data_IF_622518913320
#
_entry.id   IF_622518913320
#
_cell.length_a   1.000
_cell.length_b   1.000
_cell.length_c   1.000
_cell.angle_alpha   90.00
_cell.angle_beta   90.00
_cell.angle_gamma   90.00
#
_symmetry.space_group_name_H-M   'P 1'
#
loop_
_entity.id
_entity.type
_entity.pdbx_description
1 polymer ?
#
# COMPACT_ATOMS: atom_id res chain seq x y z
N UNK A 1 12.70 16.56 -18.48
CA UNK A 1 12.59 15.48 -18.17
C UNK A 1 11.90 14.69 -17.34
N UNK A 2 10.92 14.02 -17.73
CA UNK A 2 9.37 13.91 -16.89
C UNK A 2 9.32 12.78 -16.24
N UNK A 3 10.36 12.06 -15.70
CA UNK A 3 10.44 10.86 -15.27
C UNK A 3 10.89 10.80 -13.61
N UNK A 4 9.63 10.03 -13.27
CA UNK A 4 10.22 9.49 -11.60
C UNK A 4 11.12 8.97 -11.08
N UNK A 5 12.06 10.06 -9.95
CA UNK A 5 12.94 9.23 -9.84
C UNK A 5 13.13 8.43 -9.07
N UNK A 6 11.76 7.85 -8.65
CA UNK A 6 11.86 6.21 -8.48
C UNK A 6 11.82 5.12 -9.52
N UNK A 7 11.11 5.54 -10.84
CA UNK A 7 11.33 4.98 -11.93
C UNK A 7 12.62 5.04 -12.21
N UNK A 8 13.36 5.83 -12.21
CA UNK A 8 14.68 5.73 -12.71
C UNK A 8 15.76 5.14 -11.73
N UNK A 9 15.53 5.08 -10.62
CA UNK A 9 16.10 4.28 -9.45
C UNK A 9 15.24 2.44 -10.05
N UNK A 10 14.24 2.14 -10.18
CA UNK A 10 13.86 0.89 -10.92
C UNK A 10 14.68 0.61 -12.02
N UNK A 11 14.94 1.42 -13.27
CA UNK A 11 15.59 0.80 -14.27
C UNK A 11 16.84 0.71 -13.96
N UNK A 12 17.70 1.21 -13.10
CA UNK A 12 18.89 0.96 -12.68
C UNK A 12 19.25 -0.12 -11.51
N UNK A 13 18.30 -0.51 -10.69
CA UNK A 13 18.45 -1.37 -10.61
C UNK A 13 18.36 -3.13 -11.15
N UNK A 14 17.68 -2.80 -12.52
CA UNK A 14 17.31 -4.11 -13.44
C UNK A 14 19.18 -4.47 -13.27
N UNK A 15 19.76 -3.17 -13.87
CA UNK A 15 21.27 -4.07 -14.11
C UNK A 15 22.05 -4.69 -12.46
N UNK A 16 21.64 -4.14 -11.40
CA UNK A 16 21.93 -4.22 -10.42
C UNK A 16 21.61 -6.31 -9.81
N UNK A 17 20.11 -5.85 -10.15
CA UNK A 17 19.64 -7.97 -9.83
C UNK A 17 20.01 -8.73 -10.91
N UNK A 18 20.39 -8.26 -12.52
CA UNK A 18 20.88 -9.09 -13.28
C UNK A 18 22.13 -9.83 -13.34
N UNK A 19 22.42 -9.09 -12.72
CA UNK A 19 24.23 -8.99 -12.20
C UNK A 19 24.37 -9.80 -10.91
N UNK A 20 23.43 -10.10 -10.07
CA UNK A 20 23.15 -10.76 -8.97
C UNK A 20 22.49 -12.10 -9.37
N UNK A 21 21.76 -12.68 -9.98
CA UNK A 21 21.60 -13.56 -11.13
C UNK A 21 22.51 -14.24 -11.44
N UNK A 22 23.65 -13.19 -11.97
CA UNK A 22 24.87 -13.87 -12.82
C UNK A 22 25.88 -14.64 -12.39
N UNK A 23 25.45 -14.30 -10.72
CA UNK A 23 26.01 -15.49 -9.97
C UNK A 23 25.77 -16.56 -9.80
N UNK A 24 24.49 -17.10 -9.74
CA UNK A 24 24.13 -18.11 -10.05
C UNK A 24 24.28 -18.84 -10.98
N UNK A 25 24.28 -20.55 -10.24
CA UNK A 25 24.54 -21.28 -11.77
C UNK A 25 24.09 -20.85 -12.71
N UNK A 26 22.90 -21.14 -12.66
CA UNK A 26 21.63 -21.22 -14.06
C UNK A 26 21.82 -19.57 -14.47
N UNK A 27 22.48 -19.77 -16.05
CA UNK A 27 22.84 -18.70 -17.20
C UNK A 27 21.35 -18.75 -17.65
N UNK A 28 21.47 -16.56 -18.17
CA UNK A 28 20.49 -16.64 -19.31
C UNK A 28 19.66 -16.02 -19.33
N UNK A 29 19.00 -15.05 -17.49
CA UNK A 29 18.36 -14.22 -17.30
C UNK A 29 18.29 -13.19 -18.56
N UNK A 30 17.05 -12.88 -19.13
CA UNK A 30 16.83 -11.69 -20.16
C UNK A 30 16.42 -10.50 -18.60
N UNK A 31 16.92 -9.21 -19.14
CA UNK A 31 16.57 -8.16 -18.96
C UNK A 31 15.29 -7.54 -18.39
N UNK A 32 14.42 -8.12 -19.46
CA UNK A 32 12.58 -8.06 -19.03
C UNK A 32 12.26 -9.48 -18.45
N UNK A 33 13.06 -10.09 -18.47
CA UNK A 33 12.36 -11.43 -17.60
C UNK A 33 11.43 -11.32 -15.83
N UNK A 34 10.83 -11.39 -15.76
CA UNK A 34 10.07 -11.51 -14.38
C UNK A 34 10.68 -11.94 -13.49
N UNK A 35 11.59 -12.49 -13.42
CA UNK A 35 12.88 -12.65 -11.85
C UNK A 35 14.07 -11.33 -11.86
N UNK A 36 14.02 -10.47 -12.87
CA UNK A 36 15.01 -9.16 -12.46
C UNK A 36 13.78 -8.08 -12.49
N UNK A 37 12.62 -8.15 -13.21
CA UNK A 37 12.01 -6.73 -13.28
C UNK A 37 11.50 -7.19 -11.39
N UNK A 38 10.55 -8.19 -11.37
CA UNK A 38 9.89 -8.08 -9.68
C UNK A 38 10.57 -7.66 -8.55
N UNK A 39 11.83 -8.54 -8.35
CA UNK A 39 12.62 -7.75 -7.42
C UNK A 39 13.47 -6.26 -7.47
N UNK A 40 13.67 -5.73 -8.90
CA UNK A 40 14.05 -4.54 -9.14
C UNK A 40 13.24 -3.66 -8.60
N UNK A 41 11.61 -3.96 -9.05
CA UNK A 41 10.35 -3.20 -8.63
C UNK A 41 9.95 -3.45 -7.23
N UNK A 42 10.28 -4.23 -6.33
CA UNK A 42 10.11 -4.62 -4.88
C UNK A 42 11.09 -2.97 -4.07
N UNK A 43 12.38 -3.28 -4.96
CA UNK A 43 13.96 -2.58 -4.18
C UNK A 43 13.48 -1.08 -4.82
N UNK A 44 13.13 -0.96 -5.50
CA UNK A 44 12.64 0.79 -6.25
C UNK A 44 11.52 1.35 -5.57
N UNK A 45 10.42 0.64 -4.96
CA UNK A 45 9.39 1.20 -4.74
C UNK A 45 8.87 0.86 -3.36
N UNK A 46 10.01 -0.03 -2.35
CA UNK A 46 10.12 -0.11 -1.23
C UNK A 46 11.34 0.45 -0.57
N UNK A 47 11.89 1.10 -1.22
CA UNK A 47 13.24 1.93 -0.75
C UNK A 47 14.34 0.80 -0.26
N UNK A 48 14.25 -0.18 -0.27
CA UNK A 48 15.41 -1.38 -0.14
C UNK A 48 16.27 -1.73 -1.34
N UNK A 49 17.65 -1.59 -0.72
CA UNK A 49 18.84 -1.63 -1.24
C UNK A 49 18.87 -3.34 -2.74
N UNK A 50 18.97 -2.79 -3.91
CA UNK A 50 19.30 -3.64 -4.68
C UNK A 50 19.69 -4.73 -4.70
N UNK A 51 20.67 -4.85 -4.12
CA UNK A 51 22.03 -5.21 -3.97
C UNK A 51 21.52 -6.19 -2.82
N UNK A 52 20.60 -6.83 -1.76
CA UNK A 52 20.54 -7.18 -0.48
C UNK A 52 19.00 -8.03 -0.43
N UNK A 53 17.66 -7.01 -1.28
CA UNK A 53 16.52 -7.49 -1.67
C UNK A 53 16.12 -9.00 -2.21
N UNK A 54 15.22 -9.56 -1.28
CA UNK A 54 15.15 -11.33 -2.01
C UNK A 54 14.92 -10.97 -3.26
N UNK A 55 15.45 -12.16 -3.74
CA UNK A 55 15.70 -12.43 -5.26
C UNK A 55 13.70 -13.08 -5.50
N UNK A 56 13.16 -13.68 -4.89
CA UNK A 56 11.78 -14.12 -4.70
C UNK A 56 10.85 -12.77 -5.04
N UNK A 57 10.06 -13.45 -5.79
CA UNK A 57 8.67 -12.53 -6.25
C UNK A 57 7.75 -12.43 -4.80
N UNK A 58 7.63 -13.48 -3.87
CA UNK A 58 7.36 -13.46 -2.44
C UNK A 58 7.90 -13.18 -1.56
N UNK A 59 8.11 -11.72 -0.89
CA UNK A 59 9.07 -11.42 0.25
C UNK A 59 8.27 -12.09 1.34
N UNK A 60 9.13 -12.34 2.36
CA UNK A 60 8.87 -12.88 4.08
C UNK A 60 8.30 -11.83 4.85
N UNK A 61 8.97 -10.83 4.63
CA UNK A 61 8.15 -9.45 6.17
C UNK A 61 7.66 -8.27 5.17
N UNK A 62 6.24 -8.24 4.92
CA UNK A 62 5.83 -7.18 4.66
C UNK A 62 6.14 -5.46 5.44
N UNK A 63 5.48 -4.74 4.30
CA UNK A 63 5.90 -3.54 5.14
C UNK A 63 4.37 -3.41 6.39
N UNK A 64 5.23 -2.79 7.84
CA UNK A 64 4.19 -2.82 8.54
C UNK A 64 3.25 -1.34 8.46
N UNK A 65 1.86 -1.83 8.58
CA UNK A 65 0.94 -1.05 8.75
C UNK A 65 0.76 -0.01 10.02
N UNK A 66 0.41 1.28 9.93
CA UNK A 66 0.49 1.67 11.15
C UNK A 66 -0.12 2.51 11.35
N UNK A 67 -1.03 2.67 12.70
CA UNK A 67 -1.74 3.65 13.20
C UNK A 67 -1.45 4.56 14.52
N UNK A 68 -1.52 6.02 14.29
CA UNK A 68 -1.11 6.77 15.73
C UNK A 68 -2.09 7.57 15.24
N UNK A 69 -3.00 7.85 16.87
CA UNK A 69 -3.82 8.79 17.37
C UNK A 69 -2.92 9.40 18.79
N UNK A 70 -3.03 10.71 18.36
CA UNK A 70 -2.63 11.64 19.64
C UNK A 70 -3.66 11.89 20.16
N UNK A 71 -4.24 12.38 21.04
CA UNK A 71 -5.51 12.87 21.94
C UNK A 71 -4.76 14.19 22.81
N UNK A 72 -4.14 14.31 23.29
CA UNK A 72 -3.44 14.68 24.43
C UNK A 72 -3.61 16.44 24.11
N UNK A 73 -3.82 16.65 22.99
CA UNK A 73 -3.77 18.47 22.59
C UNK A 73 -4.22 18.96 23.16
N UNK A 74 -5.50 18.89 23.74
CA UNK A 74 -6.50 19.90 24.26
C UNK A 74 -5.87 19.91 25.75
N UNK A 75 -5.26 19.60 26.06
CA UNK A 75 -4.44 20.12 27.29
C UNK A 75 -3.52 21.09 27.54
N UNK A 76 -3.06 21.30 26.32
CA UNK A 76 -2.50 22.56 26.06
C UNK A 76 -3.60 23.89 26.46
N UNK A 77 -2.76 25.09 27.30
CA UNK A 77 -3.28 26.34 27.18
C UNK A 77 -4.20 26.90 26.43
N UNK A 78 -3.71 26.72 25.69
CA UNK A 78 -4.26 27.23 24.12
C UNK A 78 -5.71 26.71 23.69
N UNK A 79 -5.46 25.41 23.99
CA UNK A 79 -7.03 24.33 23.47
C UNK A 79 -7.86 24.23 24.61
N UNK A 80 -7.65 24.09 26.09
CA UNK A 80 -8.37 23.79 26.66
C UNK A 80 -9.37 24.51 27.19
N UNK A 81 -9.61 25.81 26.60
CA UNK A 81 -11.13 26.45 26.89
C UNK A 81 -12.09 26.34 26.00
N UNK A 82 -11.47 26.04 24.68
CA UNK A 82 -12.58 25.92 23.52
C UNK A 82 -12.96 24.85 23.25
N UNK A 83 -11.94 23.99 23.15
CA UNK A 83 -12.37 22.29 23.19
C UNK A 83 -11.89 21.36 24.02
N UNK A 84 -13.34 20.32 24.52
CA UNK A 84 -13.12 19.48 24.49
C UNK A 84 -12.57 18.00 24.62
N UNK A 85 -12.02 17.80 23.08
CA UNK A 85 -10.70 16.93 22.74
C UNK A 85 -10.12 17.59 20.89
N UNK A 86 -9.27 17.25 21.35
CA UNK A 86 -8.59 17.65 19.75
C UNK A 86 -7.65 16.59 19.56
N UNK A 87 -7.60 15.38 18.63
CA UNK A 87 -7.07 14.05 18.19
C UNK A 87 -6.13 14.49 16.89
N UNK A 88 -5.94 14.25 17.08
CA UNK A 88 -4.84 14.01 15.92
C UNK A 88 -4.17 12.53 15.44
N UNK A 89 -4.25 11.96 13.91
CA UNK A 89 -4.45 10.73 13.69
C UNK A 89 -3.46 11.11 12.27
N UNK A 90 -2.66 9.55 12.33
CA UNK A 90 -2.41 9.50 11.15
C UNK A 90 -1.99 8.12 10.90
N UNK A 91 -2.62 7.47 9.62
CA UNK A 91 -2.36 5.96 9.36
C UNK A 91 -1.76 5.53 8.17
N UNK A 92 -1.06 4.39 8.12
CA UNK A 92 -0.56 3.78 6.71
C UNK A 92 -1.12 2.61 6.83
N UNK A 93 -1.39 2.10 5.64
CA UNK A 93 -1.03 0.72 4.93
C UNK A 93 -1.01 0.30 3.59
N UNK A 94 -0.02 -0.83 3.82
CA UNK A 94 0.55 -0.97 2.42
C UNK A 94 -0.14 -2.33 2.11
N UNK A 95 -0.06 -3.11 1.44
CA UNK A 95 0.01 -4.66 0.43
C UNK A 95 0.63 -4.43 -0.71
N UNK A 96 1.06 -5.64 -0.85
CA UNK A 96 1.96 -6.25 -1.89
C UNK A 96 1.50 -7.71 -2.49
N UNK A 97 1.26 -7.64 -3.62
CA UNK A 97 0.00 -8.79 -4.48
C UNK A 97 0.87 -9.73 -5.41
N UNK A 98 1.01 -10.50 -5.63
CA UNK A 98 1.04 -11.50 -7.11
C UNK A 98 0.14 -11.71 -7.51
N UNK A 99 -0.47 -11.10 -8.75
CA UNK A 99 -1.87 -10.94 -9.38
C UNK A 99 -1.36 -12.46 -10.61
N UNK A 100 -1.91 -13.03 -10.35
CA UNK A 100 -2.31 -14.35 -11.33
C UNK A 100 -1.27 -14.71 -11.79
N UNK A 101 -0.94 -16.03 -10.92
CA UNK A 101 0.56 -16.87 -11.54
C UNK A 101 0.05 -17.98 -11.58
N UNK A 102 0.76 -18.89 -12.87
CA UNK A 102 0.50 -20.48 -12.97
C UNK A 102 1.65 -21.23 -13.13
N UNK A 103 2.01 -22.46 -13.34
CA UNK A 103 3.42 -23.65 -13.42
C UNK A 103 3.48 -23.04 -15.21
N UNK A 104 4.79 -22.87 -15.57
CA UNK A 104 5.14 -23.16 -16.79
C UNK A 104 5.00 -24.80 -17.14
N UNK A 105 4.36 -24.21 -18.57
CA UNK A 105 4.45 -25.56 -19.13
C UNK A 105 5.30 -26.86 -19.47
N UNK A 106 6.65 -25.85 -19.12
CA UNK A 106 8.29 -26.56 -19.37
C UNK A 106 8.74 -27.33 -18.68
N UNK A 107 8.01 -27.44 -17.35
CA UNK A 107 8.39 -27.95 -16.07
C UNK A 107 7.31 -29.09 -15.87
N UNK A 108 7.86 -30.82 -16.10
CA UNK A 108 6.91 -31.53 -15.62
C UNK A 108 6.84 -31.94 -14.23
N UNK A 109 7.52 -31.61 -13.33
CA UNK A 109 7.88 -31.48 -11.91
C UNK A 109 7.60 -30.72 -11.33
N UNK A 110 6.92 -29.82 -11.41
CA UNK A 110 7.10 -28.97 -9.98
C UNK A 110 5.19 -29.55 -9.35
N UNK A 111 5.79 -30.46 -8.40
CA UNK A 111 4.46 -30.71 -7.51
C UNK A 111 3.83 -29.64 -6.59
N UNK A 112 2.68 -30.33 -5.84
CA UNK A 112 2.11 -29.59 -4.87
C UNK A 112 2.66 -29.68 -3.90
N UNK A 113 3.67 -30.49 -3.49
CA UNK A 113 4.86 -30.29 -2.42
C UNK A 113 5.79 -29.22 -2.68
N UNK A 114 5.78 -28.33 -3.45
CA UNK A 114 6.78 -27.26 -3.44
C UNK A 114 5.73 -26.08 -3.25
N UNK A 115 5.93 -25.71 -2.00
CA UNK A 115 5.72 -23.94 -1.72
C UNK A 115 6.19 -22.48 -2.75
N UNK A 116 5.33 -22.61 -3.55
CA UNK A 116 5.35 -21.12 -4.69
C UNK A 116 6.27 -20.07 -3.58
N UNK A 117 6.72 -19.72 -2.67
CA UNK A 117 7.62 -18.83 -1.90
C UNK A 117 8.67 -19.24 -1.75
N UNK A 118 9.03 -20.51 -2.27
CA UNK A 118 10.49 -21.37 -2.62
C UNK A 118 10.82 -20.78 -4.03
N UNK A 119 9.94 -20.07 -4.83
CA UNK A 119 10.77 -19.71 -6.05
C UNK A 119 11.85 -18.30 -6.37
N UNK A 120 12.41 -18.73 -6.52
CA UNK A 120 13.87 -18.15 -6.25
C UNK A 120 14.60 -17.64 -5.25
N UNK A 121 13.80 -18.89 -4.31
CA UNK A 121 14.92 -19.08 -3.00
C UNK A 121 15.41 -20.08 -2.95
N UNK A 122 14.78 -21.48 -3.66
CA UNK A 122 15.05 -22.84 -3.31
C UNK A 122 14.75 -23.28 -4.80
N UNK A 123 13.65 -22.93 -5.78
CA UNK A 123 13.50 -23.16 -6.51
C UNK A 123 14.35 -22.62 -8.03
N UNK A 124 14.74 -22.57 -9.02
CA UNK A 124 15.73 -22.00 -9.92
C UNK A 124 14.90 -22.36 -11.30
N UNK A 125 14.84 -21.16 -12.15
CA UNK A 125 14.83 -21.76 -13.97
C UNK A 125 15.63 -22.44 -14.36
N UNK A 126 15.42 -23.38 -14.93
CA UNK A 126 16.75 -24.49 -15.77
C UNK A 126 16.22 -24.45 -17.38
N UNK A 127 15.06 -24.26 -17.61
CA UNK A 127 14.97 -24.50 -19.15
C UNK A 127 15.46 -23.32 -19.66
N UNK A 128 15.44 -23.46 -20.81
CA UNK A 128 15.84 -22.05 -22.42
C UNK A 128 15.07 -21.72 -23.23
N UNK A 129 14.28 -21.32 -23.52
CA UNK A 129 13.52 -20.48 -24.77
C UNK A 129 14.66 -20.71 -26.29
N UNK A 130 14.15 -20.71 -27.44
CA UNK A 130 15.04 -20.58 -28.63
C UNK A 130 15.80 -19.13 -28.78
N UNK A 131 15.69 -18.00 -27.50
CA UNK A 131 16.35 -16.98 -27.52
C UNK A 131 17.96 -17.32 -26.18
N UNK A 132 17.65 -18.65 -26.07
CA UNK A 132 18.52 -18.81 -25.09
C UNK A 132 18.31 -18.23 -23.82
N UNK A 133 17.04 -17.48 -23.31
CA UNK A 133 16.52 -17.16 -22.09
C UNK A 133 16.25 -18.06 -20.95
N UNK A 134 16.37 -17.86 -19.65
CA UNK A 134 15.47 -18.94 -18.86
C UNK A 134 14.00 -18.57 -19.04
N UNK A 135 13.11 -20.02 -18.90
CA UNK A 135 11.72 -19.73 -18.60
C UNK A 135 11.86 -19.71 -17.23
N UNK A 136 10.86 -19.16 -16.64
CA UNK A 136 10.40 -19.30 -15.47
C UNK A 136 8.98 -20.10 -15.17
N UNK A 137 10.09 -21.04 -14.09
CA UNK A 137 8.85 -21.80 -13.06
C UNK A 137 7.74 -21.89 -12.98
N UNK A 138 7.16 -20.29 -12.65
CA UNK A 138 5.64 -20.22 -12.36
C UNK A 138 5.33 -18.84 -13.25
N UNK A 139 4.85 -18.56 -14.44
CA UNK A 139 4.63 -17.63 -15.06
C UNK A 139 3.64 -16.50 -14.18
N UNK A 140 3.81 -15.01 -14.03
CA UNK A 140 3.42 -14.21 -13.23
C UNK A 140 3.13 -13.50 -14.10
N UNK A 141 1.63 -12.80 -14.32
CA UNK A 141 1.13 -12.04 -14.96
C UNK A 141 1.02 -10.70 -14.41
N UNK A 142 1.09 -10.40 -13.11
CA UNK A 142 1.44 -8.67 -12.54
C UNK A 142 1.67 -8.82 -11.10
N UNK A 143 2.55 -7.81 -10.55
CA UNK A 143 2.17 -7.52 -9.18
C UNK A 143 2.09 -6.30 -9.30
N UNK A 144 1.21 -6.34 -7.70
CA UNK A 144 0.89 -4.65 -6.96
C UNK A 144 1.03 -4.49 -5.75
N UNK A 145 1.68 -3.49 -6.14
CA UNK A 145 2.12 -2.83 -4.64
C UNK A 145 1.27 -1.16 -4.18
N UNK A 146 0.44 -1.13 -3.32
CA UNK A 146 -1.35 -0.64 -2.82
C UNK A 146 -0.48 -0.15 -1.39
N UNK A 147 -0.60 1.19 -1.67
CA UNK A 147 -0.50 2.22 -0.42
C UNK A 147 -1.05 2.92 -0.32
N UNK A 148 -1.23 3.45 1.00
CA UNK A 148 -2.37 4.70 1.17
C UNK A 148 -2.18 4.76 2.82
N UNK A 149 -2.43 6.45 2.85
CA UNK A 149 -2.26 7.39 3.77
C UNK A 149 -3.96 7.98 3.88
N UNK A 150 -4.39 7.25 5.58
CA UNK A 150 -5.85 7.45 5.38
C UNK A 150 -6.32 7.73 7.08
N UNK A 151 -5.97 8.61 7.88
CA UNK A 151 -5.27 9.81 6.72
C UNK A 151 -3.78 9.70 7.01
N UNK A 152 -3.00 10.89 5.78
CA UNK A 152 -1.46 11.02 5.90
C UNK A 152 -1.79 12.86 7.26
N UNK A 153 -2.95 13.37 7.07
CA UNK A 153 -2.81 14.11 8.82
C UNK A 153 -4.40 14.26 8.70
N UNK A 154 -4.74 14.01 9.72
CA UNK A 154 -6.15 13.77 10.59
C UNK A 154 -6.53 14.76 11.87
N UNK A 155 -7.27 15.27 11.42
CA UNK A 155 -7.03 16.52 12.66
C UNK A 155 -8.90 16.47 13.24
N UNK A 156 -9.33 16.17 14.29
CA UNK A 156 -10.36 15.89 14.98
C UNK A 156 -10.44 17.07 15.83
N UNK A 157 -11.79 18.22 16.02
CA UNK A 157 -11.53 18.97 17.10
C UNK A 157 -13.28 19.01 17.87
N UNK A 158 -13.20 18.62 18.66
CA UNK A 158 -14.87 18.50 19.35
C UNK A 158 -14.75 20.06 20.30
N UNK A 159 -15.58 20.73 20.54
CA UNK A 159 -15.16 21.82 21.55
C UNK A 159 -16.87 21.69 22.50
N UNK A 160 -16.30 22.01 23.45
CA UNK A 160 -17.42 22.67 24.98
C UNK A 160 -18.84 22.99 24.46
N UNK A 161 -19.12 23.59 23.14
CA UNK A 161 -20.27 23.64 22.38
C UNK A 161 -20.59 22.98 21.69
N UNK A 162 -20.56 21.33 21.74
CA UNK A 162 -20.94 20.11 20.82
C UNK A 162 -20.98 20.67 19.53
N UNK A 163 -20.03 21.27 18.91
CA UNK A 163 -19.24 21.14 17.67
C UNK A 163 -18.72 20.58 17.26
N UNK A 164 -18.23 19.20 16.49
CA UNK A 164 -17.36 18.69 16.20
C UNK A 164 -17.04 19.51 14.71
N UNK A 165 -15.56 19.33 14.62
CA UNK A 165 -14.85 19.67 13.20
C UNK A 165 -14.13 18.68 13.20
N UNK A 166 -13.57 17.94 11.49
CA UNK A 166 -13.19 16.98 11.31
C UNK A 166 -12.57 17.79 9.79
N UNK A 167 -11.49 17.33 9.64
CA UNK A 167 -9.96 17.24 8.35
C UNK A 167 -9.80 16.77 8.23
N UNK A 168 -9.72 15.73 7.14
CA UNK A 168 -8.48 14.78 6.82
C UNK A 168 -8.17 14.83 5.62
N UNK A 169 -6.39 14.59 5.19
CA UNK A 169 -6.07 14.63 3.80
C UNK A 169 -5.49 13.09 3.98
N UNK A 170 -6.03 12.88 3.13
CA UNK A 170 -5.34 11.28 2.56
C UNK A 170 -4.75 11.25 1.29
N UNK A 171 -3.80 10.05 0.79
CA UNK A 171 -3.15 9.88 -0.35
C UNK A 171 -2.89 8.65 -0.85
N UNK A 172 -2.58 8.11 -1.96
CA UNK A 172 -2.96 6.24 -1.88
C UNK A 172 -2.19 6.51 -3.11
N UNK A 173 -1.48 5.33 -3.48
CA UNK A 173 -0.51 5.14 -4.68
C UNK A 173 -0.84 3.75 -4.69
N UNK A 174 -0.93 3.45 -5.82
CA UNK A 174 -1.15 1.91 -6.66
C UNK A 174 -0.65 1.89 -7.53
N UNK A 175 0.36 1.11 -7.53
CA UNK A 175 1.81 0.65 -8.64
C UNK A 175 1.42 -0.67 -9.26
N UNK A 176 1.29 -0.86 -10.86
CA UNK A 176 1.37 -2.12 -10.99
C UNK A 176 2.40 -2.54 -11.77
N UNK A 177 3.03 -3.54 -12.13
CA UNK A 177 4.15 -4.17 -12.92
C UNK A 177 3.14 -5.25 -13.85
N UNK A 178 3.36 -4.98 -14.85
CA UNK A 178 3.12 -6.19 -15.92
C UNK A 178 3.53 -6.76 -16.61
N UNK A 179 4.06 -7.92 -16.35
CA UNK A 179 4.92 -9.14 -16.88
C UNK A 179 4.83 -9.28 -18.59
N UNK A 180 3.84 -9.31 -19.46
CA UNK A 180 3.80 -9.45 -20.38
C UNK A 180 4.17 -8.45 -20.90
N UNK A 181 4.29 -7.00 -21.20
CA UNK A 181 5.60 -5.97 -21.76
C UNK A 181 6.12 -5.13 -21.05
N UNK A 182 6.16 -5.52 -19.90
CA UNK A 182 7.34 -5.32 -18.92
C UNK A 182 7.02 -3.46 -18.68
N UNK A 183 5.58 -3.26 -18.32
CA UNK A 183 4.92 -1.98 -18.05
C UNK A 183 4.81 -1.53 -16.64
N UNK A 184 5.41 -0.50 -16.21
CA UNK A 184 4.47 0.03 -14.42
C UNK A 184 3.95 0.79 -14.65
N UNK A 185 2.50 0.66 -14.05
CA UNK A 185 1.73 1.70 -14.64
C UNK A 185 1.55 2.89 -12.75
N UNK A 186 1.51 3.66 -12.50
CA UNK A 186 1.54 4.07 -11.09
C UNK A 186 0.17 5.26 -10.91
N UNK A 187 -0.93 5.10 -10.10
CA UNK A 187 -1.76 5.43 -10.37
C UNK A 187 -1.83 6.43 -8.86
N UNK A 188 -1.48 7.60 -8.97
CA UNK A 188 -1.81 8.43 -7.76
C UNK A 188 -2.58 9.33 -7.39
N UNK A 189 -3.22 9.37 -5.85
CA UNK A 189 -4.82 9.83 -5.63
C UNK A 189 -4.35 10.56 -4.33
N UNK A 190 -5.34 11.79 -4.68
CA UNK A 190 -5.32 12.67 -3.17
C UNK A 190 -6.64 13.44 -2.74
N UNK A 191 -6.68 12.92 -1.58
CA UNK A 191 -8.47 13.23 -1.49
C UNK A 191 -8.04 14.15 0.26
N UNK A 192 -9.41 15.17 0.15
CA UNK A 192 -9.83 15.93 1.54
C UNK A 192 -11.05 15.96 1.82
N UNK A 193 -11.49 15.64 2.97
CA UNK A 193 -12.26 15.60 3.29
C UNK A 193 -12.64 16.35 5.04
N UNK A 194 -13.58 17.13 4.74
CA UNK A 194 -14.18 18.59 5.86
C UNK A 194 -15.71 16.84 5.97
N UNK A 195 -15.64 17.37 7.57
CA UNK A 195 -17.05 16.92 8.13
C UNK A 195 -17.13 18.06 9.08
N UNK A 196 -18.40 18.53 9.28
CA UNK A 196 -18.94 19.47 10.18
C UNK A 196 -20.10 18.78 11.42
N UNK A 197 -20.28 18.69 12.09
CA UNK A 197 -21.08 17.90 13.24
C UNK A 197 -21.42 18.87 14.36
N UNK A 198 -22.84 19.18 14.60
CA UNK A 198 -24.01 19.69 15.88
C UNK A 198 -24.88 19.27 16.35
N UNK A 199 -24.36 19.23 18.18
CA UNK A 199 -25.21 18.14 18.61
C UNK A 199 -25.94 19.11 19.80
N UNK A 200 -27.57 19.49 19.58
CA UNK A 200 -28.23 19.93 20.05
C UNK A 200 -29.65 19.27 21.46
N UNK A 201 -28.86 19.61 22.64
CA UNK A 201 -29.82 19.39 23.55
C UNK A 201 -30.76 19.83 23.65
N UNK A 202 -32.33 18.92 24.20
CA UNK A 202 -33.27 19.57 24.79
C UNK A 202 -34.20 20.33 23.07
N UNK A 203 -33.94 19.69 21.92
CA UNK A 203 -34.90 19.72 20.80
C UNK A 203 -36.29 19.74 21.19
N UNK A 204 -37.19 21.35 21.22
CA UNK A 204 -38.32 21.23 21.16
C UNK A 204 -39.17 20.83 20.43
N UNK A 205 -40.03 19.86 19.53
CA UNK A 205 -40.35 19.44 18.71
C UNK A 205 -41.78 20.47 18.43
N UNK A 206 -41.62 20.29 17.64
CA UNK A 206 -43.08 21.81 16.73
C UNK A 206 -44.68 21.29 17.30
N UNK A 207 -44.87 19.68 17.16
CA UNK A 207 -45.87 19.28 17.68
C UNK A 207 -46.40 19.58 19.22
N UNK A 208 -47.28 19.70 19.89
CA UNK A 208 -47.88 20.05 21.03
C UNK A 208 -48.85 19.01 21.15
N UNK A 209 -48.62 17.81 21.94
CA UNK A 209 -49.65 16.91 22.89
C UNK A 209 -50.13 17.71 23.96
N UNK A 210 -51.53 17.48 23.91
CA UNK A 210 -52.69 18.31 24.87
C UNK A 210 -51.88 19.28 25.68
N UNK A 211 -51.41 20.22 24.63
CA UNK A 211 -51.51 21.72 24.75
C UNK A 211 -49.97 21.89 25.78
N UNK A 212 -48.97 21.22 26.25
CA UNK A 212 -47.69 21.13 26.62
C UNK A 212 -46.16 21.04 25.31
N UNK A 213 -45.43 21.51 25.60
CA UNK A 213 -44.37 21.35 23.98
C UNK A 213 -43.65 20.32 24.90
N UNK A 214 -43.43 18.84 23.84
CA UNK A 214 -43.12 17.70 24.21
C UNK A 214 -41.57 18.50 24.15
N UNK A 215 -40.56 18.53 25.35
CA UNK A 215 -39.32 18.29 24.96
C UNK A 215 -38.00 16.53 25.30
N UNK A 216 -37.99 16.52 24.30
CA UNK A 216 -37.69 15.14 24.30
C UNK A 216 -36.44 15.16 25.13
N UNK A 217 -36.18 14.26 25.98
CA UNK A 217 -35.02 13.95 27.10
C UNK A 217 -33.77 13.70 26.14
N UNK A 218 -33.38 12.99 24.84
CA UNK A 218 -32.77 12.85 24.27
C UNK A 218 -32.03 13.72 23.69
N UNK A 219 -30.43 13.52 23.18
CA UNK A 219 -29.61 13.84 22.53
C UNK A 219 -30.05 13.78 20.78
N UNK A 220 -29.98 14.89 20.51
CA UNK A 220 -30.27 14.91 18.76
C UNK A 220 -29.10 15.68 17.96
#
# INVERSE_FOLDING_TARGET
STESSVFQQFSNNITTIRDRFGLLPQKGYGEKSQDILIPAFIAAYTGKNAQSVSLTPFPNIPIPNWRVDYNGLNKLDIFKDIFTSVTLSHAYTSSYQVMNYSNSLEYENIGLNIPVEDYNKNVFATKLNASNELIPVYVISQVMISEQFAPLIGVNFRTKKKLNLRFDYKTKRDLALNMSNAQVTELNTRDWSVELGYTKNNMKLPFKDQGRTITLKNDV
#
